data_IF_967635700472
#
_entry.id   IF_967635700472
#
_cell.length_a   1.000
_cell.length_b   1.000
_cell.length_c   1.000
_cell.angle_alpha   90.00
_cell.angle_beta   90.00
_cell.angle_gamma   90.00
#
_symmetry.space_group_name_H-M   'P 1'
#
loop_
_entity.id
_entity.type
_entity.pdbx_description
1 polymer ?
#
# COMPACT_ATOMS: atom_id res chain seq x y z
N UNK A 1 -9.94 18.87 -18.54
CA UNK A 1 -10.14 20.18 -17.65
C UNK A 1 -10.76 19.70 -16.23
N UNK A 2 -10.34 18.53 -16.05
CA UNK A 2 -11.14 18.07 -14.61
C UNK A 2 -9.88 17.90 -13.33
N UNK A 3 -8.89 17.64 -13.66
CA UNK A 3 -7.47 17.07 -12.69
C UNK A 3 -7.53 18.23 -11.86
N UNK A 4 -7.65 19.25 -12.02
CA UNK A 4 -7.53 20.94 -11.10
C UNK A 4 -8.56 20.82 -9.63
N UNK A 5 -9.47 20.02 -9.60
CA UNK A 5 -10.43 20.22 -8.83
C UNK A 5 -10.42 18.99 -7.55
N UNK A 6 -9.85 18.23 -8.52
CA UNK A 6 -9.40 17.41 -7.29
C UNK A 6 -8.12 17.57 -6.21
N UNK A 7 -7.37 18.39 -6.83
CA UNK A 7 -5.90 19.31 -6.10
C UNK A 7 -6.69 20.19 -5.65
N UNK A 8 -8.19 20.78 -5.54
CA UNK A 8 -9.05 21.98 -4.99
C UNK A 8 -8.94 21.78 -3.67
N UNK A 9 -10.06 20.58 -3.98
CA UNK A 9 -10.40 20.47 -2.51
C UNK A 9 -9.50 19.95 -1.31
N UNK A 10 -8.48 19.34 -1.85
CA UNK A 10 -7.22 18.51 -0.76
C UNK A 10 -6.29 20.06 -0.48
N UNK A 11 -6.04 20.87 -1.03
CA UNK A 11 -5.51 22.23 -0.39
C UNK A 11 -5.90 22.50 0.47
N UNK A 12 -7.10 22.98 1.11
CA UNK A 12 -8.20 23.78 2.48
C UNK A 12 -7.99 22.67 3.11
N UNK A 13 -8.16 21.61 3.04
CA UNK A 13 -8.04 20.59 4.02
C UNK A 13 -6.71 20.33 4.62
N UNK A 14 -5.55 20.43 3.87
CA UNK A 14 -4.40 20.33 4.28
C UNK A 14 -3.76 21.67 5.14
N UNK A 15 -4.49 23.15 4.29
CA UNK A 15 -4.09 24.10 5.37
C UNK A 15 -5.02 24.20 6.57
N UNK A 16 -6.56 23.68 6.51
CA UNK A 16 -7.27 24.02 8.04
C UNK A 16 -6.71 22.80 8.90
N UNK A 17 -6.85 21.82 8.57
CA UNK A 17 -6.73 20.77 9.79
C UNK A 17 -5.16 20.12 10.17
N UNK A 18 -4.16 20.91 9.45
CA UNK A 18 -2.97 20.39 9.73
C UNK A 18 -2.39 19.02 9.26
N UNK A 19 -0.99 18.29 8.92
CA UNK A 19 -0.59 17.19 8.66
C UNK A 19 -0.42 16.26 10.15
N UNK A 20 -2.39 16.45 10.57
CA UNK A 20 -2.45 15.41 11.77
C UNK A 20 -2.94 14.38 11.13
N UNK A 21 -2.42 12.92 11.29
CA UNK A 21 -2.74 11.76 10.54
C UNK A 21 -3.63 11.02 11.52
N UNK A 22 -4.21 11.83 12.90
CA UNK A 22 -4.76 11.26 13.57
C UNK A 22 -6.16 11.49 13.40
N UNK A 23 -5.84 13.03 12.56
CA UNK A 23 -7.56 14.13 12.42
C UNK A 23 -7.99 13.08 10.95
N UNK A 24 -6.94 12.93 9.71
CA UNK A 24 -7.12 12.63 8.49
C UNK A 24 -7.75 10.78 8.27
N UNK A 25 -7.29 10.53 9.43
CA UNK A 25 -7.93 8.68 9.98
C UNK A 25 -9.70 9.16 10.25
N UNK A 26 -9.61 9.95 11.66
CA UNK A 26 -10.46 10.25 11.91
C UNK A 26 -12.01 10.60 10.73
N UNK A 27 -11.64 11.51 10.16
CA UNK A 27 -12.50 11.76 9.15
C UNK A 27 -12.62 11.25 8.14
N UNK A 28 -11.91 10.49 7.40
CA UNK A 28 -11.45 9.00 6.40
C UNK A 28 -12.61 7.57 7.36
N UNK A 29 -12.81 7.57 8.43
CA UNK A 29 -13.86 6.71 9.02
C UNK A 29 -14.99 7.50 9.22
N UNK A 30 -15.22 8.25 9.17
CA UNK A 30 -16.52 9.24 9.82
C UNK A 30 -17.79 9.11 8.53
N UNK A 31 -17.36 8.41 7.20
CA UNK A 31 -18.33 8.39 6.54
C UNK A 31 -18.88 6.69 6.26
N UNK A 32 -19.82 6.05 5.85
CA UNK A 32 -19.85 4.59 5.99
C UNK A 32 -18.98 4.48 4.62
N UNK A 33 -19.06 5.16 3.95
CA UNK A 33 -18.30 5.37 2.45
C UNK A 33 -16.92 5.14 2.37
N UNK A 34 -16.27 5.53 2.63
CA UNK A 34 -14.85 5.95 3.08
C UNK A 34 -14.58 5.16 4.18
N UNK A 35 -15.38 4.44 4.93
CA UNK A 35 -15.25 2.97 5.97
C UNK A 35 -14.61 2.13 5.31
N UNK A 36 -16.00 1.74 4.01
CA UNK A 36 -15.82 0.81 3.04
C UNK A 36 -14.46 0.73 2.73
N UNK A 37 -14.32 1.94 1.52
CA UNK A 37 -12.94 2.37 1.55
C UNK A 37 -11.81 1.65 2.08
N UNK A 38 -11.63 1.85 3.23
CA UNK A 38 -10.77 1.71 4.15
C UNK A 38 -10.52 0.79 4.68
N UNK A 39 -11.27 -0.12 4.56
CA UNK A 39 -11.98 -1.82 4.93
C UNK A 39 -11.29 -2.72 4.08
N UNK A 40 -11.51 -1.89 2.34
CA UNK A 40 -10.71 -2.77 1.61
C UNK A 40 -9.38 -2.79 1.17
N UNK A 41 -9.02 -1.05 1.99
CA UNK A 41 -6.79 -1.06 1.62
C UNK A 41 -6.41 -2.01 2.84
N UNK A 42 -6.83 -2.18 3.89
CA UNK A 42 -6.75 -2.88 5.21
C UNK A 42 -6.56 -4.43 4.64
N UNK A 43 -7.83 -4.77 4.17
CA UNK A 43 -7.52 -6.26 3.51
C UNK A 43 -6.82 -6.28 2.55
N UNK A 44 -6.56 -5.74 1.79
CA UNK A 44 -5.71 -5.73 0.41
C UNK A 44 -4.28 -5.90 1.08
N UNK A 45 -4.33 -5.33 2.34
CA UNK A 45 -2.90 -4.78 2.56
C UNK A 45 -2.65 -6.44 3.42
N UNK A 46 -3.37 -6.70 4.59
CA UNK A 46 -3.23 -8.12 5.54
C UNK A 46 -2.80 -9.25 4.06
N UNK A 47 -4.05 -9.33 2.76
CA UNK A 47 -3.85 -10.69 1.70
C UNK A 47 -2.18 -10.01 0.87
N UNK A 48 -1.72 -9.08 1.19
CA UNK A 48 -0.77 -8.77 0.37
C UNK A 48 0.85 -9.37 0.96
N UNK A 49 0.60 -9.13 2.45
CA UNK A 49 1.57 -9.41 3.74
C UNK A 49 1.26 -10.86 3.91
N UNK A 50 0.36 -11.79 3.94
CA UNK A 50 0.32 -13.60 3.56
C UNK A 50 0.95 -14.23 2.85
N UNK A 51 0.67 -12.84 1.78
CA UNK A 51 0.99 -13.28 0.13
C UNK A 51 2.70 -13.29 0.22
N UNK A 52 3.29 -12.32 0.63
CA UNK A 52 4.43 -12.41 0.34
C UNK A 52 5.23 -13.15 1.90
N UNK A 53 4.59 -13.53 2.77
CA UNK A 53 5.42 -14.27 4.02
C UNK A 53 5.23 -16.00 3.05
N UNK A 54 4.14 -16.03 2.63
CA UNK A 54 3.80 -17.49 2.01
C UNK A 54 4.73 -17.92 0.85
N UNK A 55 5.18 -16.91 -0.19
CA UNK A 55 5.50 -17.03 -1.58
C UNK A 55 7.09 -16.89 -1.12
N UNK A 56 7.67 -15.90 -0.29
CA UNK A 56 8.66 -15.64 0.39
C UNK A 56 9.69 -16.47 0.86
N UNK A 57 8.78 -17.07 1.87
CA UNK A 57 8.96 -18.79 2.57
C UNK A 57 9.37 -19.63 2.12
N UNK A 58 7.95 -19.82 0.51
CA UNK A 58 8.65 -21.08 -0.23
C UNK A 58 9.84 -20.59 -1.43
N UNK A 59 10.37 -19.22 -1.54
CA UNK A 59 11.68 -19.39 -2.66
C UNK A 59 12.78 -19.06 -1.47
N UNK A 60 12.64 -19.28 -0.10
CA UNK A 60 14.27 -18.85 0.57
C UNK A 60 14.93 -17.65 0.64
N UNK A 61 13.93 -16.67 0.28
CA UNK A 61 13.99 -15.08 0.23
C UNK A 61 14.27 -14.43 1.24
N UNK A 62 15.90 -13.89 1.26
CA UNK A 62 16.27 -13.48 3.05
C UNK A 62 15.64 -11.86 2.98
N UNK A 63 14.92 -11.36 2.18
CA UNK A 63 14.89 -9.72 2.09
C UNK A 63 13.41 -9.34 2.29
N UNK A 64 12.75 -10.19 3.06
CA UNK A 64 10.96 -9.91 2.89
C UNK A 64 10.71 -8.54 3.11
N UNK A 65 11.17 -8.14 4.91
CA UNK A 65 11.14 -6.47 5.17
C UNK A 65 11.05 -6.05 4.20
N UNK A 66 11.70 -5.40 2.74
CA UNK A 66 11.69 -5.08 1.97
C UNK A 66 10.31 -4.50 1.31
N UNK A 67 9.71 -5.87 1.18
CA UNK A 67 8.49 -5.75 0.71
C UNK A 67 7.45 -5.55 1.70
N UNK A 68 7.81 -5.07 2.83
CA UNK A 68 6.94 -5.07 3.92
C UNK A 68 6.86 -3.69 4.05
N UNK A 69 7.94 -2.64 3.99
CA UNK A 69 8.32 -1.79 3.74
C UNK A 69 7.87 -0.98 2.80
N UNK A 70 7.84 -1.60 1.45
CA UNK A 70 7.36 -1.03 0.08
C UNK A 70 5.73 -0.72 0.08
N UNK A 71 5.20 -2.45 1.36
CA UNK A 71 3.92 -1.93 1.49
C UNK A 71 3.54 -0.54 2.18
N UNK A 72 3.71 -0.39 3.01
CA UNK A 72 3.70 0.82 3.70
C UNK A 72 3.66 1.89 2.91
N UNK A 73 4.54 1.69 1.68
CA UNK A 73 4.27 3.24 0.79
C UNK A 73 3.30 3.08 -0.25
N UNK A 74 2.62 2.09 -0.29
CA UNK A 74 1.48 1.31 -1.03
C UNK A 74 1.41 -0.20 -1.88
N UNK A 75 0.13 -0.26 -1.60
CA UNK A 75 -0.01 -1.64 -1.88
C UNK A 75 0.07 -2.04 -3.45
N UNK A 76 0.12 -1.39 -4.49
CA UNK A 76 0.37 -1.28 -5.44
C UNK A 76 1.52 -0.80 -6.23
N UNK A 77 2.63 -0.74 -4.75
CA UNK A 77 4.17 -0.26 -5.23
C UNK A 77 4.77 -1.69 -4.71
N UNK A 78 4.12 -2.44 -3.65
CA UNK A 78 4.60 -3.58 -3.21
C UNK A 78 4.23 -5.15 -3.57
N UNK A 79 3.29 -4.93 -4.66
CA UNK A 79 3.12 -6.33 -5.73
C UNK A 79 3.83 -6.66 -6.75
N UNK A 80 4.24 -5.45 -7.60
CA UNK A 80 5.13 -5.55 -8.65
C UNK A 80 6.67 -5.63 -8.44
N UNK A 81 7.30 -5.11 -7.05
CA UNK A 81 8.22 -4.84 -6.54
C UNK A 81 8.59 -6.40 -5.93
N UNK A 82 7.74 -7.02 -5.86
CA UNK A 82 7.90 -8.51 -4.85
C UNK A 82 7.61 -9.16 -6.14
N UNK A 83 6.92 -9.56 -7.46
CA UNK A 83 7.04 -9.60 -8.93
C UNK A 83 8.21 -10.01 -9.22
N UNK A 84 9.06 -8.84 -9.30
CA UNK A 84 10.11 -7.67 -10.50
C UNK A 84 11.44 -8.79 -9.52
N UNK A 85 11.34 -9.46 -8.33
CA UNK A 85 12.56 -9.29 -7.63
C UNK A 85 12.23 -11.16 -7.76
N UNK A 86 11.02 -11.67 -7.26
CA UNK A 86 10.86 -13.15 -7.54
C UNK A 86 11.07 -13.81 -8.98
N UNK A 87 10.83 -12.68 -10.31
CA UNK A 87 11.51 -12.76 -11.13
C UNK A 87 13.11 -13.11 -11.73
N UNK A 88 13.52 -11.78 -10.60
CA UNK A 88 15.02 -12.03 -10.69
C UNK A 88 15.93 -13.42 -10.05
N UNK A 89 14.87 -13.39 -8.85
CA UNK A 89 15.43 -15.17 -8.68
C UNK A 89 15.10 -16.06 -9.07
N UNK A 90 14.26 -16.44 -10.15
CA UNK A 90 13.69 -17.23 -10.60
C UNK A 90 14.88 -17.71 -11.27
N UNK A 91 15.76 -16.39 -12.58
CA UNK A 91 16.63 -15.94 -13.65
C UNK A 91 17.76 -16.41 -12.93
N UNK A 92 18.26 -16.36 -11.63
CA UNK A 92 19.32 -16.29 -10.74
C UNK A 92 19.92 -18.38 -10.58
N UNK A 93 18.30 -19.00 -10.09
CA UNK A 93 18.85 -20.35 -9.89
C UNK A 93 18.39 -20.97 -10.98
N UNK A 94 18.31 -20.76 -12.23
CA UNK A 94 17.91 -21.09 -13.43
C UNK A 94 19.64 -21.25 -14.23
N UNK A 95 20.21 -20.74 -13.88
CA UNK A 95 21.59 -20.88 -14.14
C UNK A 95 22.52 -21.61 -13.55
#
# INVERSE_FOLDING_TARGET
MNSLLAFSEILPFLFEQGFNPQIFVQQLFTNKISTLFGWDVIVAELVLWVFILWEGSRLGMKYLWVYFASSLIGISTGLPLFLLMRQRYLIQNSQ
#
